data_IF_934626228707
#
_entry.id   IF_934626228707
#
_cell.length_a   1.000
_cell.length_b   1.000
_cell.length_c   1.000
_cell.angle_alpha   90.00
_cell.angle_beta   90.00
_cell.angle_gamma   90.00
#
_symmetry.space_group_name_H-M   'P 1'
#
loop_
_entity.id
_entity.type
_entity.pdbx_description
1 polymer ?
#
# COMPACT_ATOMS: atom_id res chain seq x y z
N UNK A 1 -2.86 -3.22 3.58
CA UNK A 1 -1.60 -2.75 3.87
C UNK A 1 -1.51 -2.41 2.03
N UNK A 2 -0.65 -2.01 1.25
CA UNK A 2 -0.40 -2.27 0.09
C UNK A 2 1.63 -2.31 0.16
N UNK A 3 1.87 -3.27 -0.81
CA UNK A 3 3.15 -3.73 -0.74
C UNK A 3 3.91 -3.87 -1.44
N UNK A 4 4.81 -3.36 -1.94
CA UNK A 4 6.08 -2.91 -3.61
C UNK A 4 7.31 -3.26 -3.11
N UNK A 5 7.71 -4.10 -4.01
CA UNK A 5 9.04 -4.33 -4.21
C UNK A 5 10.21 -2.72 -4.52
N UNK A 6 10.96 -2.30 -3.84
CA UNK A 6 11.51 -1.18 -3.90
C UNK A 6 13.08 -1.78 -4.90
N UNK A 7 13.14 -1.54 -6.20
CA UNK A 7 13.91 -1.49 -7.33
C UNK A 7 14.92 -0.36 -7.59
N UNK A 8 15.27 0.59 -6.59
CA UNK A 8 16.29 1.29 -6.62
C UNK A 8 14.87 3.02 -6.69
N UNK A 9 13.74 2.98 -6.58
CA UNK A 9 12.99 4.18 -6.45
C UNK A 9 13.85 4.82 -5.08
N UNK A 10 13.93 6.05 -6.21
CA UNK A 10 14.73 7.16 -5.17
C UNK A 10 13.39 7.60 -3.99
N UNK A 11 13.93 8.86 -3.27
CA UNK A 11 13.05 9.02 -2.26
C UNK A 11 12.25 10.12 -2.83
N UNK A 12 12.98 11.54 -3.87
CA UNK A 12 11.73 12.09 -4.78
C UNK A 12 11.01 11.58 -5.54
N UNK A 13 11.39 10.65 -6.29
CA UNK A 13 10.39 9.32 -7.08
C UNK A 13 9.68 9.16 -6.13
N UNK A 14 9.95 8.67 -4.97
CA UNK A 14 8.40 8.08 -3.68
C UNK A 14 7.85 9.75 -3.53
N UNK A 15 8.02 10.62 -2.97
CA UNK A 15 7.20 11.57 -2.85
C UNK A 15 6.51 11.80 -4.29
N UNK A 16 7.23 12.06 -5.32
CA UNK A 16 6.40 12.12 -6.38
C UNK A 16 5.18 11.49 -6.85
N UNK A 17 5.04 10.27 -6.40
CA UNK A 17 4.05 9.07 -6.60
C UNK A 17 3.06 9.35 -5.33
N UNK A 18 3.37 9.69 -4.57
CA UNK A 18 2.32 10.07 -3.22
C UNK A 18 1.54 11.07 -3.20
N UNK A 19 2.16 11.88 -4.30
CA UNK A 19 1.75 13.63 -4.82
C UNK A 19 0.58 13.16 -5.76
N UNK A 20 0.67 12.22 -6.76
CA UNK A 20 0.31 11.85 -7.84
C UNK A 20 -1.31 10.82 -7.41
N UNK A 21 -1.09 9.78 -6.07
CA UNK A 21 -1.75 9.06 -5.68
C UNK A 21 -2.63 10.39 -4.63
N UNK A 22 -1.74 11.40 -4.13
CA UNK A 22 -2.98 12.33 -3.46
C UNK A 22 -4.03 13.06 -4.34
N UNK A 23 -3.24 13.40 -5.11
CA UNK A 23 -4.13 13.79 -6.30
C UNK A 23 -5.34 13.51 -7.42
N UNK A 24 -4.96 12.47 -7.74
CA UNK A 24 -5.50 11.32 -8.09
C UNK A 24 -7.34 10.97 -7.41
N UNK A 25 -6.88 10.82 -6.11
CA UNK A 25 -8.07 10.78 -4.95
C UNK A 25 -8.56 11.82 -4.97
N UNK A 26 -8.24 12.92 -4.39
CA UNK A 26 -9.02 13.92 -4.59
C UNK A 26 -10.09 14.51 -5.96
N UNK A 27 -9.21 14.01 -6.83
CA UNK A 27 -10.25 14.27 -8.34
C UNK A 27 -11.05 13.23 -8.42
N UNK A 28 -11.13 12.18 -7.07
CA UNK A 28 -12.05 11.30 -7.02
C UNK A 28 -13.09 11.48 -6.43
N UNK A 29 -12.95 13.06 -5.70
CA UNK A 29 -13.99 13.58 -4.66
C UNK A 29 -13.38 12.99 -3.70
N UNK A 30 -12.90 12.49 -2.80
CA UNK A 30 -12.13 12.18 -1.53
C UNK A 30 -12.00 13.14 -1.36
N UNK A 31 -11.71 13.62 0.35
CA UNK A 31 -10.45 14.34 1.19
C UNK A 31 -9.70 13.18 1.40
N UNK A 32 -8.42 13.45 1.59
CA UNK A 32 -7.21 12.27 1.90
C UNK A 32 -6.07 13.66 1.97
N UNK A 33 -5.32 12.95 3.06
CA UNK A 33 -3.79 13.15 4.19
C UNK A 33 -3.04 12.19 3.49
N UNK A 34 -2.05 12.62 3.15
CA UNK A 34 -0.87 11.97 2.55
C UNK A 34 0.16 12.51 4.35
N UNK A 35 1.29 10.96 4.51
CA UNK A 35 2.24 11.41 5.16
C UNK A 35 3.40 10.39 4.28
N UNK A 36 4.63 10.70 4.62
CA UNK A 36 5.84 9.44 4.26
C UNK A 36 6.10 9.34 5.11
N UNK A 37 6.76 8.74 5.88
CA UNK A 37 7.94 8.16 6.67
C UNK A 37 8.80 7.57 5.94
N UNK A 38 10.39 7.67 6.18
CA UNK A 38 11.27 7.16 6.03
C UNK A 38 12.31 6.49 7.12
N UNK A 39 12.01 5.61 7.18
CA UNK A 39 12.86 4.72 8.31
C UNK A 39 12.76 3.32 8.23
N UNK A 40 14.05 2.78 7.75
CA UNK A 40 14.79 1.90 6.97
C UNK A 40 13.61 1.41 5.30
N UNK A 41 12.45 1.91 5.52
CA UNK A 41 11.78 1.57 4.40
C UNK A 41 10.74 3.05 4.05
N UNK A 42 10.37 2.90 3.00
CA UNK A 42 9.87 4.02 2.48
C UNK A 42 7.84 3.72 2.59
N UNK A 43 6.96 4.69 3.42
CA UNK A 43 5.90 4.37 4.16
C UNK A 43 5.41 5.42 3.80
N UNK A 44 3.99 5.55 3.25
CA UNK A 44 3.20 6.78 2.48
C UNK A 44 1.51 5.98 3.21
N UNK A 45 1.35 6.90 4.12
CA UNK A 45 0.19 6.82 4.76
C UNK A 45 -1.13 7.63 4.29
N UNK A 46 -1.55 6.94 3.45
CA UNK A 46 -3.01 7.66 2.68
C UNK A 46 -4.64 7.78 3.70
N UNK A 47 -4.74 8.92 4.63
CA UNK A 47 -6.04 8.84 5.41
C UNK A 47 -6.58 9.55 4.35
N UNK A 48 -7.98 8.81 5.31
CA UNK A 48 -9.51 9.16 4.64
C UNK A 48 -9.77 10.19 6.17
N UNK A 49 -10.15 10.87 6.23
CA UNK A 49 -10.94 11.64 7.80
C UNK A 49 -12.16 11.61 7.59
N UNK A 50 -12.92 10.79 8.47
CA UNK A 50 -14.24 10.99 8.23
C UNK A 50 -15.29 10.59 7.41
N UNK A 51 -14.48 9.69 6.47
CA UNK A 51 -14.88 8.49 5.70
C UNK A 51 -16.04 7.97 6.06
N UNK A 52 -15.84 7.14 6.96
CA UNK A 52 -17.42 6.17 7.74
C UNK A 52 -18.04 6.93 7.99
N UNK A 53 -17.90 8.06 8.63
CA UNK A 53 -19.38 8.81 8.84
C UNK A 53 -20.19 9.68 7.77
N UNK A 54 -19.04 10.24 6.41
CA UNK A 54 -19.64 10.36 5.34
C UNK A 54 -20.55 9.61 4.70
N UNK A 55 -20.20 8.16 4.87
CA UNK A 55 -20.85 6.56 4.28
C UNK A 55 -22.35 5.95 5.50
N UNK A 56 -21.71 6.86 6.42
CA UNK A 56 -23.23 6.23 7.29
C UNK A 56 -22.66 4.91 8.03
N UNK A 57 -21.30 4.54 7.91
CA UNK A 57 -20.89 3.33 8.65
C UNK A 57 -20.86 3.38 9.97
N UNK A 58 -20.21 4.94 10.55
CA UNK A 58 -19.74 5.03 12.34
C UNK A 58 -20.67 6.44 12.21
N UNK A 59 -21.09 6.43 13.64
CA UNK A 59 -21.46 8.05 14.01
C UNK A 59 -19.96 8.76 14.58
N UNK A 60 -19.15 8.24 14.44
CA UNK A 60 -18.03 9.02 15.18
C UNK A 60 -17.34 10.03 13.99
N UNK A 61 -17.65 10.89 13.72
CA UNK A 61 -16.71 12.02 12.75
C UNK A 61 -15.57 11.71 12.91
N UNK A 62 -14.91 11.74 13.52
CA UNK A 62 -13.06 11.60 13.73
C UNK A 62 -12.29 10.32 13.53
N UNK A 63 -13.37 9.18 12.90
CA UNK A 63 -12.98 8.35 12.85
C UNK A 63 -11.71 8.44 11.36
N UNK A 64 -11.10 7.46 11.20
CA UNK A 64 -10.54 7.89 9.74
C UNK A 64 -9.88 6.56 9.27
N UNK A 65 -9.88 5.95 7.92
CA UNK A 65 -9.23 5.20 7.33
C UNK A 65 -7.95 5.36 6.60
N UNK A 66 -7.33 4.51 7.04
CA UNK A 66 -5.60 4.78 6.87
C UNK A 66 -5.50 3.55 5.92
N UNK A 67 -4.54 3.34 4.58
CA UNK A 67 -4.04 2.79 4.18
C UNK A 67 -2.75 3.27 3.70
N UNK A 68 -1.92 2.19 4.49
CA UNK A 68 -0.44 2.31 4.06
C UNK A 68 0.10 1.65 3.03
N UNK A 69 0.90 2.23 2.59
CA UNK A 69 1.59 1.70 1.06
C UNK A 69 3.10 1.82 1.79
N UNK A 70 3.42 0.33 1.36
CA UNK A 70 4.78 -0.06 1.60
C UNK A 70 5.59 -0.22 0.74
N UNK A 71 6.83 0.47 0.68
CA UNK A 71 7.95 0.14 -0.72
C UNK A 71 9.23 0.01 -0.27
N UNK A 72 10.02 -1.28 -0.18
CA UNK A 72 10.61 -1.71 1.04
C UNK A 72 11.94 -2.40 -0.32
N UNK A 73 12.90 -2.96 -0.45
CA UNK A 73 13.62 -3.66 -1.65
C UNK A 73 13.71 -5.20 -0.54
N UNK A 74 13.20 -5.99 -1.56
CA UNK A 74 13.02 -7.28 -0.97
C UNK A 74 14.30 -8.30 -1.30
N UNK A 75 14.90 -7.76 -2.02
CA UNK A 75 16.01 -8.12 -2.44
C UNK A 75 16.30 -9.60 -2.86
N UNK A 76 15.34 -9.82 -3.38
CA UNK A 76 15.09 -11.13 -4.18
C UNK A 76 15.20 -11.16 -5.92
N UNK A 77 16.01 -11.82 -6.62
CA UNK A 77 15.68 -11.45 -8.33
C UNK A 77 14.60 -12.80 -8.52
N UNK A 78 13.58 -11.52 -9.09
CA UNK A 78 12.51 -12.69 -9.61
C UNK A 78 11.97 -12.60 -11.11
N UNK A 79 11.50 -12.91 -12.15
CA UNK A 79 10.61 -13.07 -13.17
C UNK A 79 9.18 -11.72 -12.75
N UNK A 80 8.71 -11.03 -12.67
CA UNK A 80 7.47 -10.46 -12.80
C UNK A 80 6.36 -10.83 -13.23
N UNK A 81 5.82 -11.37 -12.79
CA UNK A 81 4.37 -11.86 -13.43
C UNK A 81 2.88 -10.91 -13.38
N UNK A 82 2.38 -10.99 -14.93
CA UNK A 82 1.45 -10.01 -14.94
C UNK A 82 0.13 -10.48 -14.40
N UNK A 83 -0.91 -10.32 -13.67
CA UNK A 83 -2.27 -11.01 -12.92
C UNK A 83 -3.25 -9.94 -13.59
N UNK A 84 -4.56 -10.41 -13.81
CA UNK A 84 -5.95 -9.82 -14.00
C UNK A 84 -6.46 -9.47 -12.78
N UNK A 85 -6.13 -8.38 -12.67
CA UNK A 85 -7.45 -7.58 -11.56
C UNK A 85 -8.66 -6.89 -12.16
N UNK A 86 -9.71 -7.85 -12.17
CA UNK A 86 -10.86 -7.80 -12.25
C UNK A 86 -12.09 -7.93 -10.95
N UNK A 87 -12.07 -6.46 -10.16
CA UNK A 87 -12.99 -6.49 -8.79
C UNK A 87 -13.88 -4.97 -9.07
N UNK A 88 -14.37 -4.92 -8.53
CA UNK A 88 -14.80 -3.80 -8.38
C UNK A 88 -14.81 -2.01 -9.54
N UNK A 89 -15.33 -2.71 -10.77
CA UNK A 89 -15.06 -1.98 -12.11
C UNK A 89 -14.01 -1.99 -12.46
N UNK A 90 -12.71 -2.39 -11.71
CA UNK A 90 -11.56 -2.04 -12.13
C UNK A 90 -11.21 -3.78 -12.84
N UNK A 91 -10.89 -3.52 -14.23
CA UNK A 91 -10.29 -4.41 -15.32
C UNK A 91 -8.89 -4.19 -15.78
N UNK A 92 -8.11 -4.57 -15.03
CA UNK A 92 -6.63 -4.54 -15.66
C UNK A 92 -5.66 -5.36 -15.70
N UNK A 93 -4.18 -5.57 -15.95
CA UNK A 93 -3.50 -6.34 -15.59
C UNK A 93 -2.28 -5.38 -14.81
N UNK A 94 -1.48 -6.13 -13.53
CA UNK A 94 -1.03 -5.44 -13.10
C UNK A 94 0.20 -6.45 -13.00
N UNK A 95 1.61 -6.03 -12.25
CA UNK A 95 2.75 -6.53 -12.33
C UNK A 95 2.98 -6.58 -10.64
N UNK A 96 3.06 -8.18 -10.47
CA UNK A 96 3.03 -8.64 -9.18
C UNK A 96 4.29 -9.70 -8.84
N UNK A 97 4.32 -10.00 -7.66
CA UNK A 97 5.72 -10.65 -7.33
C UNK A 97 4.61 -12.30 -7.64
N UNK A 98 5.89 -12.85 -8.19
CA UNK A 98 5.31 -14.23 -8.45
C UNK A 98 5.05 -15.44 -6.71
N UNK A 99 4.13 -16.15 -6.78
CA UNK A 99 3.23 -16.72 -5.78
C UNK A 99 4.07 -17.29 -4.65
N UNK A 100 5.40 -18.33 -5.64
CA UNK A 100 6.53 -18.99 -4.76
C UNK A 100 7.65 -18.33 -4.09
N UNK A 101 7.52 -17.30 -4.56
CA UNK A 101 8.31 -16.20 -3.97
C UNK A 101 7.44 -15.28 -2.88
N UNK A 102 6.57 -14.64 -2.97
CA UNK A 102 5.57 -14.39 -1.91
C UNK A 102 5.57 -15.51 -1.05
N UNK A 103 5.52 -16.63 -1.02
CA UNK A 103 4.98 -18.02 -0.13
C UNK A 103 6.26 -17.96 0.71
N UNK A 104 7.70 -18.05 0.16
CA UNK A 104 8.67 -18.09 0.73
C UNK A 104 8.90 -16.89 2.07
N UNK A 105 8.82 -15.71 1.17
CA UNK A 105 8.60 -14.36 2.17
C UNK A 105 7.49 -14.43 3.40
N UNK A 106 6.69 -14.99 3.36
CA UNK A 106 5.42 -15.35 4.44
C UNK A 106 6.02 -16.36 5.07
N UNK A 107 6.96 -17.49 4.15
CA UNK A 107 7.26 -18.55 5.92
C UNK A 107 8.90 -17.98 6.60
N UNK A 108 9.50 -16.88 5.49
CA UNK A 108 10.68 -16.02 6.36
C UNK A 108 9.98 -15.36 7.25
N UNK A 109 9.35 -14.26 6.58
CA UNK A 109 8.07 -13.65 8.17
C UNK A 109 7.72 -13.95 9.43
N UNK A 110 7.57 -15.40 9.50
CA UNK A 110 6.32 -16.15 10.24
C UNK A 110 7.76 -16.85 11.35
N UNK A 111 9.19 -16.98 10.49
CA UNK A 111 10.19 -17.44 11.41
C UNK A 111 11.36 -16.31 12.06
N UNK A 112 11.05 -15.43 11.18
CA UNK A 112 12.01 -14.29 11.93
C UNK A 112 11.57 -12.84 12.07
N UNK A 113 10.24 -12.84 12.25
CA UNK A 113 9.64 -11.97 12.88
C UNK A 113 9.79 -11.68 14.75
N UNK A 114 10.17 -11.06 15.41
CA UNK A 114 10.04 -10.77 16.75
C UNK A 114 8.70 -10.47 17.48
N UNK A 115 7.89 -10.53 16.59
CA UNK A 115 6.72 -10.75 17.66
C UNK A 115 5.10 -10.69 16.83
N UNK A 116 4.45 -11.87 16.89
CA UNK A 116 3.22 -11.62 16.12
C UNK A 116 2.29 -10.60 15.65
N UNK A 117 2.24 -10.29 14.31
CA UNK A 117 0.61 -10.32 13.72
C UNK A 117 -0.05 -10.52 13.49
N UNK A 118 -1.35 -10.51 13.67
CA UNK A 118 -2.38 -11.03 13.91
C UNK A 118 -2.66 -11.08 15.27
N UNK A 119 -4.27 -10.99 15.86
CA UNK A 119 -4.59 -10.97 16.62
C UNK A 119 -3.98 -11.89 17.88
#
# INVERSE_FOLDING_TARGET
DLDFDNKGLSKEDFEGLSQTVLRKLELYGYSVEIQNRYRGAFHCFVKFPGIFHQHGISGHAREKLTIQIDCEPQNVNYKIERVILNKFDIFMKINAVPPDVLLSQKIFAILNRPRPMGR
#
